data_IF_679314293970
#
_entry.id   IF_679314293970
#
_cell.length_a   1.000
_cell.length_b   1.000
_cell.length_c   1.000
_cell.angle_alpha   90.00
_cell.angle_beta   90.00
_cell.angle_gamma   90.00
#
_symmetry.space_group_name_H-M   'P 1'
#
loop_
_entity.id
_entity.type
_entity.pdbx_description
1 polymer ?
#
# COMPACT_ATOMS: atom_id res chain seq x y z
N UNK A 1 -8.26 -0.22 16.74
CA UNK A 1 -7.90 -2.01 17.07
C UNK A 1 -8.72 -2.45 18.44
N UNK A 2 -8.91 -3.73 18.75
CA UNK A 2 -9.50 -4.03 19.60
C UNK A 2 -8.79 -4.02 20.97
N UNK A 3 -7.22 -3.91 21.04
CA UNK A 3 -6.42 -3.89 22.14
C UNK A 3 -5.84 -2.40 22.73
N UNK A 4 -6.24 -1.30 21.51
CA UNK A 4 -5.86 -0.05 22.03
C UNK A 4 -4.34 0.36 21.37
N UNK A 5 -3.51 -0.56 20.39
CA UNK A 5 -2.70 -0.41 19.72
C UNK A 5 -2.88 0.63 18.64
N UNK A 6 -1.73 2.06 18.37
CA UNK A 6 -2.06 2.85 17.45
C UNK A 6 -0.45 2.63 16.39
N UNK A 7 -0.47 3.43 15.63
CA UNK A 7 0.78 3.55 14.63
C UNK A 7 0.29 2.62 13.11
N UNK A 8 -0.58 1.40 13.22
CA UNK A 8 -0.56 1.31 11.82
C UNK A 8 -1.67 1.28 11.06
N UNK A 9 -2.75 2.30 11.87
CA UNK A 9 -3.72 3.19 11.24
C UNK A 9 -3.96 3.25 9.56
N UNK A 10 -2.32 3.83 9.00
CA UNK A 10 -2.27 4.35 7.64
C UNK A 10 -2.57 3.25 6.43
N UNK A 11 -2.60 1.84 7.28
CA UNK A 11 -2.37 0.29 6.39
C UNK A 11 -3.63 0.05 6.26
N UNK A 12 -5.26 0.40 7.01
CA UNK A 12 -5.89 0.06 7.40
C UNK A 12 -6.65 0.33 5.67
N UNK A 13 -7.47 -1.10 4.94
CA UNK A 13 -8.02 -1.05 3.69
C UNK A 13 -6.92 -1.24 2.86
N UNK A 14 -5.37 -1.62 2.60
CA UNK A 14 -4.91 -1.72 1.81
C UNK A 14 -4.82 -3.61 1.67
N UNK A 15 -5.54 -3.59 0.56
CA UNK A 15 -5.36 -4.89 0.26
C UNK A 15 -4.08 -5.83 -0.07
N UNK A 16 -4.12 -7.39 0.24
CA UNK A 16 -3.13 -7.87 0.22
C UNK A 16 -2.40 -8.88 1.43
N UNK A 17 -1.85 -9.37 1.37
CA UNK A 17 -0.80 -9.94 2.56
C UNK A 17 -0.22 -8.94 3.62
N UNK A 18 0.37 -9.59 4.47
CA UNK A 18 1.45 -8.32 5.46
C UNK A 18 3.05 -8.41 4.88
N UNK A 19 3.38 -9.64 3.96
CA UNK A 19 4.41 -10.18 3.20
C UNK A 19 4.44 -8.97 2.48
N UNK A 20 3.53 -8.89 1.60
CA UNK A 20 3.39 -8.07 0.39
C UNK A 20 3.29 -6.21 0.69
N UNK A 21 2.92 -6.28 1.53
CA UNK A 21 2.74 -4.66 2.41
C UNK A 21 4.22 -4.30 2.85
N UNK A 22 5.20 -5.43 3.59
CA UNK A 22 6.74 -5.04 3.92
C UNK A 22 7.44 -4.90 2.10
N UNK A 23 7.26 -5.65 1.42
CA UNK A 23 8.03 -5.89 0.58
C UNK A 23 7.67 -4.77 -0.35
N UNK A 24 6.26 -4.01 -0.17
CA UNK A 24 6.42 -2.60 -0.93
C UNK A 24 5.96 -1.69 -0.45
N UNK A 25 6.71 -1.34 1.28
CA UNK A 25 6.66 -0.41 1.97
C UNK A 25 5.45 0.18 1.94
N UNK A 26 4.52 -0.78 2.17
CA UNK A 26 3.34 0.00 1.64
C UNK A 26 2.44 0.82 2.93
N UNK A 27 1.84 1.89 2.37
CA UNK A 27 0.82 2.58 3.41
C UNK A 27 0.27 3.79 2.57
N UNK A 28 -1.02 4.58 3.34
CA UNK A 28 -1.00 5.58 3.10
C UNK A 28 -0.60 7.09 3.92
N UNK A 29 -1.15 7.91 3.73
CA UNK A 29 -1.01 9.37 4.47
C UNK A 29 0.63 9.35 4.66
N UNK A 30 1.63 9.34 3.43
CA UNK A 30 2.56 9.04 3.20
C UNK A 30 3.98 8.43 4.29
N UNK A 31 2.94 7.45 5.08
CA UNK A 31 3.73 6.25 5.80
C UNK A 31 3.81 5.38 5.30
N UNK A 32 4.87 4.80 5.76
CA UNK A 32 4.82 3.28 5.13
C UNK A 32 5.26 2.12 6.65
N UNK A 33 4.62 0.86 6.25
CA UNK A 33 4.84 -0.13 7.26
C UNK A 33 6.00 -0.26 8.29
N UNK A 34 6.76 0.07 7.47
CA UNK A 34 8.28 -0.03 8.44
C UNK A 34 9.07 0.99 8.70
N UNK A 35 7.76 1.70 9.36
CA UNK A 35 7.86 2.61 10.15
C UNK A 35 7.32 2.42 11.79
N UNK A 36 6.98 1.30 11.60
CA UNK A 36 6.60 -0.23 12.64
C UNK A 36 6.89 -1.17 12.73
N UNK A 37 7.70 -1.92 11.59
CA UNK A 37 8.91 -2.78 11.56
C UNK A 37 10.08 -3.20 12.77
N UNK A 38 10.35 -3.97 13.69
CA UNK A 38 11.28 -4.46 14.43
C UNK A 38 11.90 -5.40 13.81
N UNK A 39 11.50 -5.93 12.97
CA UNK A 39 12.50 -7.49 12.73
C UNK A 39 11.08 -8.41 11.24
N UNK A 40 12.33 -8.77 10.17
CA UNK A 40 11.08 -9.15 9.27
C UNK A 40 12.22 -10.73 9.07
N UNK A 41 11.65 -11.85 9.13
CA UNK A 41 11.82 -13.16 9.22
C UNK A 41 12.08 -13.53 7.69
N UNK A 42 12.25 -14.03 6.60
CA UNK A 42 12.52 -14.11 5.15
C UNK A 42 13.33 -15.56 5.15
N UNK A 43 12.94 -16.51 4.39
CA UNK A 43 13.39 -17.21 3.84
C UNK A 43 13.84 -17.34 2.44
N UNK A 44 15.44 -17.54 2.47
CA UNK A 44 15.73 -17.85 0.85
C UNK A 44 15.42 -18.67 -0.27
N UNK A 45 15.67 -19.00 -1.30
CA UNK A 45 15.93 -20.04 -2.24
C UNK A 45 16.16 -21.34 -1.87
N UNK A 46 17.49 -21.49 -0.89
CA UNK A 46 18.80 -22.50 -0.74
C UNK A 46 17.69 -22.75 0.62
N UNK A 47 16.81 -22.42 1.49
CA UNK A 47 16.03 -22.37 2.61
C UNK A 47 17.10 -21.99 3.87
N UNK A 48 17.87 -21.18 3.65
CA UNK A 48 18.40 -20.29 4.76
C UNK A 48 17.26 -19.25 5.39
N UNK A 49 17.12 -19.22 6.43
CA UNK A 49 16.65 -17.94 7.61
C UNK A 49 17.23 -17.05 7.73
N UNK A 50 16.62 -15.35 6.96
CA UNK A 50 17.46 -14.34 7.34
C UNK A 50 16.21 -13.80 8.49
N UNK A 51 16.95 -12.56 9.46
CA UNK A 51 16.64 -11.95 10.29
C UNK A 51 16.98 -10.54 9.85
N UNK A 52 16.47 -9.77 9.28
CA UNK A 52 16.66 -8.26 8.81
C UNK A 52 15.58 -7.48 10.06
N UNK A 53 16.79 -6.91 10.61
CA UNK A 53 15.90 -5.56 11.39
C UNK A 53 15.75 -4.57 10.15
N UNK A 54 15.27 -3.16 11.22
CA UNK A 54 14.42 -2.17 9.93
C UNK A 54 15.32 -1.54 9.15
N UNK A 55 16.17 -1.23 9.63
CA UNK A 55 17.84 -0.96 8.59
C UNK A 55 17.92 -1.64 7.72
N UNK A 56 18.55 -3.23 7.67
CA UNK A 56 18.41 -3.76 7.10
C UNK A 56 17.81 -4.29 6.06
N UNK A 57 16.39 -4.01 5.99
CA UNK A 57 14.99 -3.93 5.57
C UNK A 57 15.02 -2.82 4.32
N UNK A 58 15.98 -1.95 4.28
CA UNK A 58 16.36 -1.19 3.65
C UNK A 58 15.37 -0.18 2.47
N UNK A 59 14.05 0.11 3.55
CA UNK A 59 12.41 0.52 3.57
C UNK A 59 13.15 2.19 2.27
N UNK A 60 12.32 2.17 1.73
CA UNK A 60 12.00 3.66 0.89
C UNK A 60 10.98 3.92 0.64
N UNK A 61 10.35 4.70 -0.06
CA UNK A 61 9.18 5.10 -0.85
C UNK A 61 8.86 4.26 -2.00
N UNK A 62 7.84 3.21 -1.54
CA UNK A 62 7.58 1.90 -2.40
C UNK A 62 8.76 1.03 -2.72
N UNK A 63 9.83 1.02 -1.71
CA UNK A 63 10.43 0.17 -1.98
C UNK A 63 11.07 -0.61 -0.34
N UNK A 64 11.52 -1.79 -0.76
CA UNK A 64 12.62 -2.29 0.04
C UNK A 64 13.49 -3.28 -0.51
N UNK A 65 14.55 -4.42 0.45
CA UNK A 65 15.47 -5.12 -0.09
C UNK A 65 14.47 -6.07 -0.35
N UNK A 66 13.72 -6.95 0.01
CA UNK A 66 12.83 -7.92 -0.45
C UNK A 66 12.16 -7.71 -2.14
N UNK A 67 12.56 -6.77 -2.64
CA UNK A 67 11.91 -6.46 -3.86
C UNK A 67 13.21 -6.76 -4.56
N UNK A 68 14.42 -6.94 -4.55
CA UNK A 68 15.69 -7.12 -5.17
C UNK A 68 16.65 -8.59 -4.67
N UNK A 69 15.95 -8.97 -3.29
CA UNK A 69 16.09 -10.52 -2.85
C UNK A 69 15.11 -11.50 -3.54
N UNK A 70 15.41 -13.04 -3.76
CA UNK A 70 14.31 -13.63 -4.13
C UNK A 70 13.99 -14.70 -2.78
N UNK A 71 13.95 -14.14 -1.60
CA UNK A 71 13.66 -14.34 0.14
C UNK A 71 12.01 -14.35 -0.28
N UNK A 72 11.59 -15.05 0.41
CA UNK A 72 9.63 -15.54 0.83
C UNK A 72 10.13 -14.97 2.03
N UNK A 73 8.98 -13.55 2.67
CA UNK A 73 8.83 -12.94 3.86
C UNK A 73 7.79 -14.33 4.50
N UNK A 74 8.46 -14.56 5.95
CA UNK A 74 7.43 -15.91 6.50
C UNK A 74 7.32 -15.09 7.75
N UNK A 75 7.93 -14.16 8.71
CA UNK A 75 7.59 -13.69 9.63
C UNK A 75 7.62 -11.93 9.70
N UNK A 76 7.09 -11.34 10.63
CA UNK A 76 7.32 -10.00 10.89
C UNK A 76 6.64 -9.61 12.08
N UNK A 77 7.85 -8.58 13.08
CA UNK A 77 7.55 -8.18 14.01
C UNK A 77 7.90 -7.05 14.07
N UNK A 78 6.05 -6.50 14.78
CA UNK A 78 5.88 -4.57 14.82
C UNK A 78 5.93 -4.38 15.96
N UNK A 79 6.53 -3.17 16.41
CA UNK A 79 6.04 -2.26 17.47
C UNK A 79 5.08 -1.47 17.05
N UNK A 80 4.01 -1.26 18.09
CA UNK A 80 2.69 -0.34 18.28
C UNK A 80 3.09 0.17 19.89
N UNK A 81 2.28 1.65 19.89
CA UNK A 81 2.13 2.24 20.99
C UNK A 81 0.97 2.04 21.30
N UNK A 82 0.58 1.62 22.84
CA UNK A 82 -0.45 1.46 23.55
C UNK A 82 -1.20 2.78 23.76
N UNK A 83 -2.52 2.72 23.85
CA UNK A 83 -3.01 3.83 24.14
C UNK A 83 -4.49 3.68 24.56
N UNK A 84 -4.64 4.75 25.21
CA UNK A 84 -5.92 4.65 26.63
C UNK A 84 -7.13 4.60 25.54
N UNK A 85 -6.88 5.70 24.71
CA UNK A 85 -8.02 5.97 23.93
C UNK A 85 -8.10 4.96 22.67
N UNK A 86 -9.13 4.11 23.14
CA UNK A 86 -9.18 3.12 21.54
C UNK A 86 -10.38 3.79 20.46
N UNK A 87 -11.46 5.02 21.34
CA UNK A 87 -12.21 5.18 20.04
C UNK A 87 -11.40 6.35 18.92
N UNK A 88 -9.83 7.49 19.51
CA UNK A 88 -9.92 8.41 18.73
C UNK A 88 -8.86 6.94 17.72
N UNK A 89 -8.24 6.12 17.93
CA UNK A 89 -7.71 5.19 16.93
C UNK A 89 -8.88 4.67 15.27
N UNK A 90 -10.18 4.13 16.46
CA UNK A 90 -11.01 3.58 15.81
C UNK A 90 -11.58 5.41 14.79
N UNK A 91 -11.76 6.18 15.52
CA UNK A 91 -12.12 7.29 14.64
C UNK A 91 -11.36 7.81 13.29
N UNK A 92 -9.79 7.57 13.61
CA UNK A 92 -9.01 7.89 12.39
C UNK A 92 -9.06 6.59 11.54
N UNK A 93 -8.88 5.85 11.49
CA UNK A 93 -8.98 4.10 10.81
C UNK A 93 -10.47 4.36 10.49
N UNK A 94 -11.69 5.00 10.29
CA UNK A 94 -12.79 4.74 9.76
C UNK A 94 -12.94 6.04 8.99
N UNK A 95 -12.23 7.25 9.43
CA UNK A 95 -11.67 8.64 8.42
C UNK A 95 -10.93 7.81 7.14
N UNK A 96 -9.74 7.19 7.53
CA UNK A 96 -9.25 6.84 6.35
C UNK A 96 -9.82 5.43 4.99
N UNK A 97 -10.91 4.63 5.82
CA UNK A 97 -11.63 3.98 5.05
C UNK A 97 -12.74 4.72 4.14
N UNK A 98 -12.95 5.68 4.73
CA UNK A 98 -14.39 6.73 4.04
C UNK A 98 -13.33 7.12 3.01
N UNK A 99 -12.36 7.74 2.94
CA UNK A 99 -11.23 8.05 2.39
C UNK A 99 -10.80 7.40 1.25
N UNK A 100 -10.52 6.23 1.52
CA UNK A 100 -10.05 5.00 0.53
C UNK A 100 -11.30 4.70 -0.52
N UNK A 101 -12.67 4.67 0.36
CA UNK A 101 -14.07 4.43 -0.60
C UNK A 101 -14.42 5.55 -1.43
N UNK A 102 -13.48 6.58 -1.41
CA UNK A 102 -14.22 7.56 -2.35
C UNK A 102 -13.04 7.64 -3.47
N UNK A 103 -11.96 7.70 -3.10
CA UNK A 103 -11.28 7.27 -4.61
C UNK A 103 -10.96 5.58 -5.23
N UNK A 104 -10.77 4.56 -4.53
CA UNK A 104 -10.68 3.67 -4.67
C UNK A 104 -11.78 2.81 -5.22
N UNK A 105 -11.40 2.33 -6.44
CA UNK A 105 -12.93 1.86 -7.13
C UNK A 105 -13.06 -0.46 -6.61
N UNK A 106 -13.09 0.33 -5.61
CA UNK A 106 -13.22 -1.00 -4.27
C UNK A 106 -14.14 -2.42 -5.24
N UNK A 107 -14.87 -2.26 -5.84
CA UNK A 107 -15.83 -3.12 -6.58
C UNK A 107 -15.30 -3.89 -7.89
N UNK A 108 -14.30 -3.60 -8.27
CA UNK A 108 -14.19 -3.43 -9.74
C UNK A 108 -12.67 -4.32 -9.36
N UNK A 109 -11.84 -5.43 -10.19
CA UNK A 109 -10.81 -5.88 -10.57
C UNK A 109 -9.77 -4.78 -10.48
N UNK A 110 -8.77 -4.09 -10.10
CA UNK A 110 -8.17 -3.42 -10.19
C UNK A 110 -6.54 -3.80 -9.71
N UNK A 111 -5.44 -3.42 -10.21
CA UNK A 111 -4.23 -3.07 -9.56
C UNK A 111 -3.47 -1.50 -8.70
N UNK A 112 -4.57 -1.38 -8.17
CA UNK A 112 -4.30 -0.07 -7.24
C UNK A 112 -3.80 1.08 -8.25
N UNK A 113 -2.96 1.90 -7.39
CA UNK A 113 -2.65 2.90 -8.58
C UNK A 113 -1.12 2.44 -8.79
N UNK A 114 -1.35 2.70 -10.31
CA UNK A 114 -0.11 2.29 -11.35
C UNK A 114 1.62 2.59 -11.51
N UNK A 115 0.67 4.21 -11.14
CA UNK A 115 2.01 5.28 -11.08
C UNK A 115 2.27 5.43 -10.08
N UNK A 116 4.05 5.87 -9.55
CA UNK A 116 4.46 6.05 -8.27
C UNK A 116 4.32 7.58 -8.24
N UNK A 117 3.80 7.82 -7.20
CA UNK A 117 3.91 9.55 -6.64
C UNK A 117 5.35 9.67 -6.58
N UNK A 118 6.03 9.81 -7.17
CA UNK A 118 7.58 10.12 -6.84
C UNK A 118 7.42 11.77 -6.06
N UNK A 119 8.26 12.35 -4.91
CA UNK A 119 8.27 13.47 -4.63
C UNK A 119 8.73 14.67 -5.62
N UNK A 120 9.36 14.51 -6.11
CA UNK A 120 10.15 15.57 -7.63
C UNK A 120 9.11 15.43 -8.49
N UNK A 121 8.38 14.16 -9.16
CA UNK A 121 7.26 14.36 -9.81
C UNK A 121 5.80 15.16 -9.28
N UNK A 122 5.63 15.41 -7.67
CA UNK A 122 3.96 15.78 -7.34
C UNK A 122 4.33 16.84 -7.03
N UNK A 123 5.86 17.18 -6.89
CA UNK A 123 5.74 18.97 -6.67
C UNK A 123 5.33 19.80 -8.23
N UNK A 124 6.14 19.15 -9.51
CA UNK A 124 6.39 19.92 -10.25
C UNK A 124 4.96 19.30 -11.32
N UNK A 125 4.28 18.53 -11.06
CA UNK A 125 2.91 18.14 -12.04
C UNK A 125 2.00 18.30 -10.65
N UNK A 126 2.05 17.15 -9.60
CA UNK A 126 1.26 17.08 -8.91
C UNK A 126 0.80 15.24 -9.16
N UNK A 127 -0.21 14.94 -8.28
CA UNK A 127 -0.59 13.55 -8.59
C UNK A 127 -0.29 12.85 -9.81
N UNK A 128 -0.27 11.78 -10.19
CA UNK A 128 -0.33 10.82 -11.15
C UNK A 128 -1.96 11.18 -11.48
N UNK A 129 -3.01 10.88 -11.06
CA UNK A 129 -4.18 10.83 -11.42
C UNK A 129 -4.08 12.55 -11.75
N UNK A 130 -4.20 13.19 -11.25
CA UNK A 130 -4.22 14.76 -11.80
C UNK A 130 -4.16 14.70 -13.13
N UNK A 131 -2.37 14.66 -13.69
CA UNK A 131 -1.52 14.63 -14.69
C UNK A 131 -2.85 13.82 -15.88
N UNK A 132 -2.95 12.47 -15.60
CA UNK A 132 -3.66 11.48 -17.00
C UNK A 132 -5.17 12.09 -16.71
N UNK A 133 -6.09 13.05 -15.75
CA UNK A 133 -7.14 13.77 -16.24
C UNK A 133 -6.72 15.28 -16.90
N UNK A 134 -5.54 16.04 -16.91
CA UNK A 134 -5.56 17.28 -17.41
C UNK A 134 -5.19 16.42 -19.26
N UNK A 135 -4.31 15.51 -19.52
CA UNK A 135 -4.22 14.58 -20.40
C UNK A 135 -5.30 14.19 -21.60
N UNK A 136 -6.26 14.01 -21.10
CA UNK A 136 -7.22 13.79 -21.53
C UNK A 136 -7.90 12.17 -21.17
N UNK A 137 -6.70 11.74 -20.96
CA UNK A 137 -6.92 10.05 -20.88
C UNK A 137 -7.50 9.38 -20.44
N UNK A 138 -8.39 9.81 -19.10
CA UNK A 138 -9.58 8.73 -18.72
C UNK A 138 -10.10 8.67 -19.33
N UNK A 139 -10.57 7.56 -19.14
CA UNK A 139 -11.82 6.38 -19.91
C UNK A 139 -10.97 5.85 -21.01
N UNK A 140 -10.02 5.78 -22.02
CA UNK A 140 -9.09 5.18 -22.78
C UNK A 140 -8.90 4.06 -22.44
N UNK A 141 -9.07 3.39 -23.26
CA UNK A 141 -9.08 1.41 -23.25
C UNK A 141 -8.11 1.31 -24.22
N UNK A 142 -7.34 0.55 -24.08
CA UNK A 142 -6.90 -0.43 -24.89
C UNK A 142 -7.04 -2.10 -25.03
N UNK A 143 -7.62 -3.04 -25.54
CA UNK A 143 -7.84 -4.02 -25.50
C UNK A 143 -9.18 -4.30 -24.35
N UNK A 144 -8.43 -5.54 -23.14
CA UNK A 144 -9.21 -5.82 -22.06
C UNK A 144 -8.75 -5.00 -20.95
N UNK A 145 -8.02 -4.05 -21.11
CA UNK A 145 -7.66 -3.06 -20.32
C UNK A 145 -8.58 -2.13 -20.19
N UNK A 146 -9.36 -1.56 -19.30
CA UNK A 146 -10.02 -0.42 -19.34
C UNK A 146 -10.70 0.30 -18.35
N UNK A 147 -10.54 1.96 -18.38
CA UNK A 147 -10.62 2.80 -17.48
C UNK A 147 -9.80 3.01 -16.35
N UNK A 148 -9.44 4.30 -16.38
CA UNK A 148 -8.84 5.39 -15.71
C UNK A 148 -10.27 5.43 -15.13
N UNK A 149 -10.22 4.98 -13.39
CA UNK A 149 -11.52 5.01 -12.53
C UNK A 149 -11.21 6.75 -11.96
N UNK A 150 -12.66 6.78 -12.21
CA UNK A 150 -12.48 8.58 -11.68
C UNK A 150 -11.58 9.09 -10.18
N UNK A 151 -10.86 9.83 -10.68
CA UNK A 151 -9.84 10.64 -9.98
C UNK A 151 -8.69 9.89 -9.20
N UNK A 152 -8.43 9.00 -9.94
CA UNK A 152 -7.53 8.06 -9.87
C UNK A 152 -6.45 7.56 -10.78
N UNK A 153 -4.89 7.04 -10.70
CA UNK A 153 -4.02 6.71 -11.76
C UNK A 153 -4.62 4.98 -11.56
N UNK A 154 -5.92 4.94 -11.31
CA UNK A 154 -6.00 3.15 -11.33
C UNK A 154 -6.43 2.91 -12.69
N UNK A 155 -6.28 1.37 -13.09
CA UNK A 155 -6.66 1.03 -14.43
C UNK A 155 -7.51 -0.31 -13.68
N UNK A 156 -8.63 -0.46 -13.99
CA UNK A 156 -9.52 -1.25 -14.26
C UNK A 156 -9.39 -2.76 -15.36
N UNK A 157 -9.08 -3.66 -14.63
CA UNK A 157 -9.40 -4.93 -15.64
C UNK A 157 -10.48 -5.49 -15.97
N UNK A 158 -11.60 -5.44 -17.01
CA UNK A 158 -12.60 -5.90 -17.49
C UNK A 158 -12.74 -7.29 -17.51
N UNK A 159 -13.50 -8.19 -17.12
CA UNK A 159 -13.71 -9.61 -17.23
C UNK A 159 -13.64 -10.32 -15.83
N UNK A 160 -12.80 -10.03 -14.86
CA UNK A 160 -12.42 -10.03 -13.82
C UNK A 160 -13.42 -9.67 -13.02
N UNK A 161 -13.63 -11.31 -11.47
CA UNK A 161 -14.13 -10.49 -10.78
C UNK A 161 -13.12 -9.39 -9.40
N UNK A 162 -14.42 -8.73 -8.64
CA UNK A 162 -13.14 -8.06 -7.83
C UNK A 162 -12.24 -8.65 -7.00
N UNK A 163 -10.84 -8.39 -7.08
CA UNK A 163 -9.78 -9.10 -6.41
C UNK A 163 -10.17 -9.36 -4.88
N UNK A 164 -10.98 -8.52 -4.27
CA UNK A 164 -11.38 -9.08 -2.78
C UNK A 164 -13.05 -8.34 -2.59
N UNK A 165 -13.36 -9.38 -1.51
CA UNK A 165 -14.50 -9.32 -1.34
C UNK A 165 -14.18 -9.03 0.73
#
# INVERSE_FOLDING_TARGET
MLEGLTGAEHTCGIPGTLGGLVCMNGGSQRKGIGESIVEVTSVAVDGQLHHRDRDSCQFGYRTSVFQRSDDVIVGVRLSFELVSDKGAVRHEMLGILRNRRSKFPLRDANCGSVFLSDPSMYELHGPPGAVIDRLGLKGKQIGGLSRLLWGCDIFKINGLPAAFR
#
